data_IF_546341161880
#
_entry.id   IF_546341161880
#
_cell.length_a   1.000
_cell.length_b   1.000
_cell.length_c   1.000
_cell.angle_alpha   90.00
_cell.angle_beta   90.00
_cell.angle_gamma   90.00
#
_symmetry.space_group_name_H-M   'P 1'
#
loop_
_entity.id
_entity.type
_entity.pdbx_description
1 polymer ?
#
# COMPACT_ATOMS: atom_id res chain seq x y z
N UNK A 1 -17.36 -4.16 40.56
CA UNK A 1 -17.32 -4.18 38.72
C UNK A 1 -16.58 -2.90 38.46
N UNK A 2 -15.13 -3.71 37.92
CA UNK A 2 -13.80 -2.30 38.01
C UNK A 2 -14.29 -2.47 36.48
N UNK A 3 -14.55 -1.06 35.86
CA UNK A 3 -14.61 -0.71 34.18
C UNK A 3 -13.25 -0.19 34.03
N UNK A 4 -12.21 -1.76 33.40
CA UNK A 4 -10.93 -1.59 32.50
C UNK A 4 -11.34 -1.02 31.70
N UNK A 5 -11.02 0.52 31.34
CA UNK A 5 -11.52 1.28 30.16
C UNK A 5 -9.88 0.80 29.50
N UNK A 6 -9.98 0.08 28.55
CA UNK A 6 -9.00 -0.22 27.69
C UNK A 6 -8.44 1.05 27.36
N UNK A 7 -7.12 1.26 27.55
CA UNK A 7 -6.04 2.73 26.90
C UNK A 7 -5.99 2.00 25.28
N UNK A 8 -6.28 3.23 24.63
CA UNK A 8 -5.94 2.97 22.77
C UNK A 8 -4.62 2.23 22.57
N UNK A 9 -4.76 0.94 22.28
CA UNK A 9 -3.02 0.74 21.56
C UNK A 9 -2.35 1.64 20.88
N UNK A 10 -1.33 2.43 21.67
CA UNK A 10 -0.21 3.52 20.78
C UNK A 10 0.00 2.72 19.44
N UNK A 11 -0.30 3.60 18.67
CA UNK A 11 0.08 3.13 17.19
C UNK A 11 1.42 3.09 17.10
N UNK A 12 1.99 2.28 16.57
CA UNK A 12 3.64 1.22 16.35
C UNK A 12 3.71 1.60 15.45
N UNK A 13 5.49 1.61 14.93
CA UNK A 13 6.13 1.58 13.37
C UNK A 13 5.21 3.04 12.63
N UNK A 14 5.46 2.29 11.58
CA UNK A 14 5.02 2.91 10.06
C UNK A 14 3.59 4.16 10.16
N UNK A 15 2.55 3.20 11.10
CA UNK A 15 1.46 3.71 11.31
C UNK A 15 1.93 4.90 12.47
N UNK A 16 2.55 4.86 13.19
CA UNK A 16 2.68 6.30 14.35
C UNK A 16 3.87 7.23 13.54
N UNK A 17 4.33 7.18 12.27
CA UNK A 17 4.62 8.07 11.43
C UNK A 17 3.58 8.91 11.09
N UNK A 18 4.48 10.09 11.03
CA UNK A 18 3.43 11.24 10.73
C UNK A 18 2.89 11.11 9.34
N UNK A 19 1.82 11.33 8.43
CA UNK A 19 1.12 11.04 7.30
C UNK A 19 1.91 11.75 6.24
N UNK A 20 2.83 13.01 6.54
CA UNK A 20 3.69 13.26 5.62
C UNK A 20 4.63 12.43 5.38
N UNK A 21 5.61 12.65 6.30
CA UNK A 21 6.81 11.03 6.34
C UNK A 21 6.48 10.08 5.82
N UNK A 22 4.86 9.63 5.85
CA UNK A 22 4.89 8.51 5.52
C UNK A 22 4.61 8.57 3.84
N UNK A 23 3.41 9.53 3.40
CA UNK A 23 3.99 9.62 2.10
C UNK A 23 5.40 9.66 1.10
N UNK A 24 6.16 10.48 2.24
CA UNK A 24 7.16 10.63 1.24
C UNK A 24 8.18 9.27 1.57
N UNK A 25 7.86 8.58 2.18
CA UNK A 25 8.69 6.98 2.54
C UNK A 25 8.14 6.28 1.18
N UNK A 26 6.73 5.97 1.40
CA UNK A 26 6.04 5.38 -0.14
C UNK A 26 6.58 5.97 -1.64
N UNK A 27 6.42 7.54 -1.55
CA UNK A 27 6.75 7.53 -2.78
C UNK A 27 8.62 7.37 -3.38
N UNK A 28 9.98 7.74 -2.14
CA UNK A 28 10.82 7.04 -2.87
C UNK A 28 10.82 5.81 -3.40
N UNK A 29 10.17 4.52 -2.37
CA UNK A 29 9.79 3.51 -2.85
C UNK A 29 9.59 3.14 -4.51
N UNK A 30 8.71 3.95 -5.28
CA UNK A 30 8.25 4.05 -6.21
C UNK A 30 9.61 4.64 -7.48
N UNK A 31 9.99 6.23 -6.78
CA UNK A 31 10.72 6.79 -7.26
C UNK A 31 12.36 6.87 -7.10
N UNK A 32 12.99 5.69 -6.51
CA UNK A 32 14.28 4.65 -6.35
C UNK A 32 14.39 3.97 -7.65
N UNK A 33 14.06 3.80 -8.29
CA UNK A 33 13.79 3.47 -9.67
C UNK A 33 13.52 3.99 -10.99
N UNK A 34 14.91 4.56 -12.08
CA UNK A 34 15.14 5.64 -12.83
C UNK A 34 13.35 4.59 -13.67
N UNK A 35 12.77 5.78 -14.22
CA UNK A 35 11.83 5.11 -15.17
C UNK A 35 11.79 4.18 -16.20
N UNK A 36 13.09 4.53 -17.22
CA UNK A 36 13.45 3.30 -17.85
C UNK A 36 13.98 1.55 -17.46
N UNK A 37 14.04 1.89 -16.23
CA UNK A 37 14.56 0.23 -15.41
C UNK A 37 13.44 0.35 -14.15
N UNK A 38 12.30 0.40 -14.31
CA UNK A 38 10.92 0.09 -13.25
C UNK A 38 10.35 -1.18 -13.97
N UNK A 39 10.49 -2.23 -13.63
CA UNK A 39 9.71 -3.21 -14.07
C UNK A 39 8.19 -3.23 -14.68
N UNK A 40 7.75 -2.43 -14.42
CA UNK A 40 6.65 -2.34 -15.35
C UNK A 40 6.86 -1.56 -16.54
N UNK A 41 8.29 -1.06 -17.16
CA UNK A 41 8.77 -0.47 -18.47
C UNK A 41 9.73 -1.27 -19.14
N UNK A 42 10.20 -1.92 -18.25
CA UNK A 42 11.15 -3.29 -18.93
C UNK A 42 10.13 -4.21 -19.05
N UNK A 43 9.15 -4.80 -19.12
CA UNK A 43 8.74 -5.75 -19.58
C UNK A 43 7.07 -5.73 -19.69
N UNK A 44 6.54 -5.20 -20.76
CA UNK A 44 4.90 -4.85 -20.94
C UNK A 44 4.17 -6.21 -20.69
N UNK A 45 4.34 -7.47 -20.82
CA UNK A 45 3.60 -8.27 -20.47
C UNK A 45 3.30 -8.74 -19.04
N UNK A 46 4.71 -9.06 -18.28
CA UNK A 46 4.74 -9.30 -16.84
C UNK A 46 4.02 -8.41 -16.29
N UNK A 47 4.12 -7.23 -16.65
CA UNK A 47 3.24 -5.67 -15.82
C UNK A 47 1.73 -6.29 -16.32
N UNK A 48 1.54 -6.33 -17.57
CA UNK A 48 0.27 -6.66 -17.49
C UNK A 48 -0.41 -7.42 -16.94
N UNK A 49 0.14 -9.06 -16.89
CA UNK A 49 -0.13 -10.27 -16.01
C UNK A 49 -0.18 -9.88 -14.18
N UNK A 50 0.67 -9.14 -13.78
CA UNK A 50 0.26 -8.83 -12.56
C UNK A 50 -0.71 -7.69 -12.06
N UNK A 51 -1.12 -6.59 -13.46
CA UNK A 51 -2.45 -6.10 -12.96
C UNK A 51 -3.69 -6.57 -13.57
N UNK A 52 -4.00 -7.74 -14.04
CA UNK A 52 -4.54 -8.56 -14.00
C UNK A 52 -4.96 -9.32 -12.73
N UNK A 53 -4.09 -9.81 -12.26
CA UNK A 53 -4.40 -10.49 -11.05
C UNK A 53 -3.98 -9.76 -9.92
N UNK A 54 -3.39 -8.73 -9.52
CA UNK A 54 -3.73 -7.78 -8.54
C UNK A 54 -5.58 -6.96 -8.72
N UNK A 55 -5.89 -6.88 -10.17
CA UNK A 55 -7.28 -6.40 -10.53
C UNK A 55 -8.37 -7.17 -10.43
N UNK A 56 -8.28 -8.58 -10.56
CA UNK A 56 -9.02 -9.53 -9.84
C UNK A 56 -9.43 -10.03 -8.50
N UNK A 57 -8.47 -10.00 -7.72
CA UNK A 57 -7.98 -9.94 -6.40
C UNK A 57 -9.15 -8.84 -5.83
N UNK A 58 -8.96 -7.62 -6.17
CA UNK A 58 -9.59 -6.50 -5.66
C UNK A 58 -11.36 -6.47 -5.75
N UNK A 59 -11.59 -6.86 -7.19
CA UNK A 59 -12.86 -7.21 -7.23
C UNK A 59 -13.58 -7.63 -6.28
N UNK A 60 -13.34 -8.45 -5.06
CA UNK A 60 -14.48 -9.26 -4.40
C UNK A 60 -15.13 -8.18 -3.52
N UNK A 61 -14.46 -7.37 -3.76
CA UNK A 61 -15.13 -6.06 -2.30
C UNK A 61 -16.13 -5.13 -2.81
N UNK A 62 -16.50 -5.07 -4.61
CA UNK A 62 -17.69 -4.08 -4.36
C UNK A 62 -18.75 -4.52 -4.46
N UNK A 63 -19.49 -4.65 -3.31
CA UNK A 63 -21.01 -4.78 -2.46
C UNK A 63 -21.62 -3.87 -3.22
N UNK A 64 -22.83 -4.17 -4.29
CA UNK A 64 -23.73 -3.12 -5.36
C UNK A 64 -24.69 -2.76 -3.94
N UNK A 65 -24.92 -1.54 -3.74
CA UNK A 65 -25.98 -0.57 -3.40
C UNK A 65 -27.13 -1.54 -3.74
#
# INVERSE_FOLDING_TARGET
MTLDAEEPKAKRGFAAISPERRREIAARGGASVPPGKRSFSQNRELAARAGRIGGSSSSSRKEPD
#
